data_IF_428175464444
#
_entry.id   IF_428175464444
#
_cell.length_a   1.000
_cell.length_b   1.000
_cell.length_c   1.000
_cell.angle_alpha   90.00
_cell.angle_beta   90.00
_cell.angle_gamma   90.00
#
_symmetry.space_group_name_H-M   'P 1'
#
loop_
_entity.id
_entity.type
_entity.pdbx_description
1 polymer ?
#
# COMPACT_ATOMS: atom_id res chain seq x y z
N UNK A 1 -2.80 -5.41 -11.80
CA UNK A 1 -2.61 -5.52 -13.14
C UNK A 1 -1.83 -4.68 -13.92
N UNK A 2 -0.38 -5.30 -14.10
CA UNK A 2 0.47 -4.10 -14.93
C UNK A 2 -0.19 -3.59 -16.38
N UNK A 3 0.45 -2.10 -16.43
CA UNK A 3 0.20 -1.79 -17.35
C UNK A 3 0.14 -2.55 -18.79
N UNK A 4 1.26 -3.99 -18.67
CA UNK A 4 1.08 -4.70 -19.78
C UNK A 4 -0.15 -5.71 -20.00
N UNK A 5 -1.24 -5.11 -19.14
CA UNK A 5 -2.38 -6.12 -19.13
C UNK A 5 -3.54 -5.25 -20.36
N UNK A 6 -2.82 -3.67 -19.85
CA UNK A 6 -4.04 -2.31 -20.46
C UNK A 6 -3.72 -2.29 -21.77
N UNK A 7 -2.27 -2.33 -22.07
CA UNK A 7 -1.58 -2.48 -23.37
C UNK A 7 -2.39 -3.54 -24.03
N UNK A 8 -1.85 -4.66 -23.57
CA UNK A 8 -2.00 -6.06 -24.47
C UNK A 8 -4.08 -5.88 -24.40
N UNK A 9 -4.73 -5.76 -24.06
CA UNK A 9 -6.37 -5.28 -23.82
C UNK A 9 -6.27 -4.74 -25.02
N UNK A 10 -5.44 -3.63 -25.01
CA UNK A 10 -5.47 -2.34 -26.17
C UNK A 10 -5.11 -3.30 -27.40
N UNK A 11 -3.92 -3.54 -27.59
CA UNK A 11 -3.73 -4.14 -28.95
C UNK A 11 -4.22 -5.30 -29.61
N UNK A 12 -4.95 -6.14 -28.96
CA UNK A 12 -6.15 -6.99 -29.52
C UNK A 12 -6.89 -6.41 -29.70
N UNK A 13 -7.60 -5.20 -29.43
CA UNK A 13 -8.84 -4.08 -30.02
C UNK A 13 -8.45 -3.83 -31.19
N UNK A 14 -7.14 -3.34 -31.15
CA UNK A 14 -6.78 -2.45 -32.47
C UNK A 14 -6.51 -3.46 -33.39
N UNK A 15 -5.97 -4.79 -33.19
CA UNK A 15 -6.17 -6.05 -34.31
C UNK A 15 -7.62 -6.39 -34.66
N UNK A 16 -8.43 -6.61 -33.84
CA UNK A 16 -10.03 -6.75 -34.22
C UNK A 16 -10.57 -5.89 -34.95
N UNK A 17 -10.49 -4.67 -34.64
CA UNK A 17 -10.50 -3.22 -35.46
C UNK A 17 -10.36 -3.46 -37.12
N UNK A 18 -8.96 -3.85 -37.34
CA UNK A 18 -8.36 -4.08 -38.25
C UNK A 18 -8.84 -5.67 -38.98
N UNK A 19 -9.57 -6.34 -38.13
CA UNK A 19 -9.93 -7.35 -39.13
C UNK A 19 -11.43 -7.11 -39.28
N UNK A 20 -12.34 -6.19 -38.78
CA UNK A 20 -13.75 -6.40 -38.72
C UNK A 20 -14.02 -4.73 -38.98
N UNK A 21 -14.86 -4.15 -39.70
CA UNK A 21 -15.01 -2.62 -39.60
C UNK A 21 -15.94 -2.48 -38.95
N UNK A 22 -16.61 -3.43 -39.00
CA UNK A 22 -17.84 -2.89 -37.66
C UNK A 22 -18.10 -2.64 -36.38
N UNK A 23 -17.34 -3.19 -35.93
CA UNK A 23 -16.45 -3.12 -34.12
C UNK A 23 -16.47 -1.64 -33.77
N UNK A 24 -17.07 -1.28 -33.36
CA UNK A 24 -16.28 0.54 -32.41
C UNK A 24 -15.30 0.20 -31.72
N UNK A 25 -14.08 -0.06 -31.97
CA UNK A 25 -13.10 0.06 -31.35
C UNK A 25 -12.86 0.91 -30.19
N UNK A 26 -13.58 2.38 -30.99
CA UNK A 26 -13.26 3.58 -29.72
C UNK A 26 -14.30 3.48 -28.63
N UNK A 27 -15.26 2.57 -28.88
CA UNK A 27 -16.13 2.22 -27.65
C UNK A 27 -15.80 1.19 -26.65
N UNK A 28 -15.03 0.13 -27.51
CA UNK A 28 -14.26 -1.08 -26.37
C UNK A 28 -12.89 -0.61 -25.47
N UNK A 29 -12.17 0.58 -26.46
CA UNK A 29 -11.13 1.03 -25.72
C UNK A 29 -11.46 2.03 -24.56
N UNK A 30 -12.58 2.56 -25.05
CA UNK A 30 -12.72 3.64 -23.70
C UNK A 30 -13.93 2.76 -22.43
N UNK A 31 -14.51 1.23 -22.89
CA UNK A 31 -15.19 1.03 -21.94
C UNK A 31 -13.99 0.13 -20.88
N UNK A 32 -12.80 -0.23 -21.95
CA UNK A 32 -11.61 -0.83 -21.12
C UNK A 32 -10.95 0.32 -19.80
N UNK A 33 -10.91 1.52 -20.46
CA UNK A 33 -10.16 2.36 -19.65
C UNK A 33 -10.63 2.70 -18.48
N UNK A 34 -12.23 3.17 -18.83
CA UNK A 34 -13.19 2.70 -17.09
C UNK A 34 -13.18 1.96 -16.99
N UNK A 35 -13.24 0.69 -17.07
CA UNK A 35 -13.08 -0.38 -16.14
C UNK A 35 -11.98 -0.73 -15.30
N UNK A 36 -10.77 0.25 -15.84
CA UNK A 36 -9.45 0.16 -15.01
C UNK A 36 -9.39 1.43 -14.14
N UNK A 37 -9.63 2.57 -14.51
CA UNK A 37 -10.07 3.48 -13.48
C UNK A 37 -11.13 3.07 -12.12
N UNK A 38 -12.06 2.11 -12.55
CA UNK A 38 -13.06 1.68 -11.63
C UNK A 38 -12.31 0.43 -10.54
N UNK A 39 -11.62 -0.07 -11.24
CA UNK A 39 -10.83 -1.18 -10.69
C UNK A 39 -9.21 -0.66 -9.94
N UNK A 40 -8.92 0.39 -9.39
CA UNK A 40 -7.90 1.05 -8.59
C UNK A 40 -8.34 1.70 -7.40
N UNK A 41 -7.82 1.19 -6.39
CA UNK A 41 -7.99 2.02 -5.00
C UNK A 41 -8.28 3.53 -4.87
N UNK A 42 -9.25 4.02 -4.53
CA UNK A 42 -9.64 5.44 -4.99
C UNK A 42 -8.36 6.50 -3.81
N UNK A 43 -8.02 7.47 -4.56
CA UNK A 43 -6.95 7.87 -3.86
C UNK A 43 -6.80 8.37 -2.26
N UNK A 44 -8.51 8.90 -1.88
CA UNK A 44 -8.70 9.22 -0.59
C UNK A 44 -9.08 7.90 0.44
N UNK A 45 -8.70 7.03 -0.28
CA UNK A 45 -9.02 5.80 0.54
C UNK A 45 -7.04 5.72 0.32
N UNK A 46 -6.55 5.56 -0.27
CA UNK A 46 -4.26 5.28 -0.24
C UNK A 46 -4.23 6.19 0.88
N UNK A 47 -4.72 7.84 0.94
CA UNK A 47 -3.98 8.67 1.49
C UNK A 47 -4.07 8.05 2.75
N UNK A 48 -5.49 7.80 3.11
CA UNK A 48 -5.51 7.38 4.64
C UNK A 48 -5.28 6.32 5.36
N UNK A 49 -4.71 5.16 4.42
CA UNK A 49 -4.16 4.25 4.76
C UNK A 49 -2.77 4.38 4.69
N UNK A 50 -1.82 5.22 4.08
CA UNK A 50 -0.71 6.15 4.18
C UNK A 50 -0.26 6.62 5.82
N UNK A 51 -1.98 7.02 6.07
CA UNK A 51 -1.36 8.44 7.47
C UNK A 51 -1.49 7.23 8.36
N UNK A 52 -2.59 6.14 8.15
CA UNK A 52 -2.46 5.52 9.54
C UNK A 52 -1.25 4.37 10.19
N UNK A 53 -0.62 3.91 8.49
CA UNK A 53 0.51 2.76 8.41
C UNK A 53 1.71 3.78 9.28
N UNK A 54 1.61 4.82 9.09
CA UNK A 54 2.65 5.94 9.52
C UNK A 54 2.65 6.36 10.71
N UNK A 55 1.28 6.92 11.17
CA UNK A 55 0.90 7.35 12.88
C UNK A 55 0.54 6.18 13.69
N UNK A 56 0.08 4.66 13.33
CA UNK A 56 -0.54 3.96 14.04
C UNK A 56 -0.13 2.33 12.96
N UNK A 57 1.43 2.78 13.64
CA UNK A 57 2.37 1.40 12.75
C UNK A 57 1.12 -0.16 12.67
N UNK A 58 0.77 -0.73 14.32
CA UNK A 58 -0.24 -1.50 14.39
C UNK A 58 -1.10 -1.83 13.21
N UNK A 59 -1.72 -0.84 13.10
CA UNK A 59 -2.90 -0.97 12.42
C UNK A 59 -2.76 -0.35 10.97
N UNK A 60 -1.44 -0.09 10.44
CA UNK A 60 -1.25 0.02 9.33
C UNK A 60 -1.35 -1.33 8.22
N UNK A 61 -0.94 -2.20 9.01
CA UNK A 61 -0.45 -3.64 8.60
C UNK A 61 -2.11 -4.23 8.26
N UNK A 62 -3.22 -3.69 8.81
CA UNK A 62 -4.40 -4.43 8.63
C UNK A 62 -4.60 -3.45 7.33
N UNK A 63 -4.28 -2.66 6.70
CA UNK A 63 -4.31 -1.98 5.83
C UNK A 63 -3.75 -2.58 4.28
N UNK A 64 -2.61 -3.09 5.00
CA UNK A 64 -1.81 -3.30 3.81
C UNK A 64 -2.48 -5.22 3.41
N UNK A 65 -2.96 -5.86 4.59
CA UNK A 65 -3.71 -6.93 3.81
C UNK A 65 -4.63 -7.00 3.73
N UNK A 66 -5.69 -5.82 3.95
CA UNK A 66 -7.25 -5.51 3.04
C UNK A 66 -6.68 -5.12 1.76
N UNK A 67 -5.75 -4.16 1.22
CA UNK A 67 -5.22 -3.96 0.05
C UNK A 67 -4.49 -5.37 -0.53
N UNK A 68 -3.69 -6.15 -0.22
CA UNK A 68 -3.50 -7.22 -0.77
C UNK A 68 -4.54 -8.27 -1.23
N UNK A 69 -5.82 -8.27 -0.25
CA UNK A 69 -6.47 -8.99 -0.55
C UNK A 69 -7.98 -8.45 -1.69
N UNK A 70 -7.08 -7.47 -1.93
CA UNK A 70 -8.14 -6.15 -2.70
C UNK A 70 -8.26 -6.73 -4.40
N UNK A 71 -8.99 -7.45 -5.39
CA UNK A 71 -8.44 -7.59 -6.03
C UNK A 71 -8.58 -6.57 -7.27
N UNK A 72 -8.27 -5.03 -6.54
CA UNK A 72 -8.03 -3.88 -7.35
C UNK A 72 -6.46 -4.07 -8.04
N UNK A 73 -6.41 -2.92 -8.93
CA UNK A 73 -5.10 -3.64 -9.97
C UNK A 73 -3.71 -3.12 -9.14
N UNK A 74 -4.35 -1.59 -8.62
CA UNK A 74 -2.76 -1.15 -7.08
C UNK A 74 -3.22 -1.93 -5.97
N UNK A 75 -3.47 -3.09 -5.63
CA UNK A 75 -3.82 -3.46 -4.29
C UNK A 75 -2.32 -4.17 -3.75
N UNK A 76 -1.98 -4.53 -4.71
CA UNK A 76 -0.46 -4.78 -4.44
C UNK A 76 0.46 -4.16 -4.42
N UNK A 77 1.05 -3.02 -4.82
CA UNK A 77 1.19 -1.75 -4.70
C UNK A 77 1.50 -1.21 -3.67
N UNK A 78 -0.32 -0.79 -3.23
CA UNK A 78 -0.17 -0.46 -2.24
C UNK A 78 -0.56 -0.88 -0.59
N UNK A 79 -0.42 -1.94 -1.05
CA UNK A 79 -0.09 -3.31 -0.15
C UNK A 79 1.45 -3.06 0.42
N UNK A 80 2.38 -3.11 -0.73
CA UNK A 80 3.67 -2.88 -0.16
C UNK A 80 3.94 -1.30 0.45
N UNK A 81 3.37 -0.75 -0.40
CA UNK A 81 3.68 0.76 0.56
C UNK A 81 3.36 1.10 1.69
N UNK A 82 2.30 -0.19 2.23
CA UNK A 82 1.55 0.24 3.23
C UNK A 82 2.76 -0.43 4.24
N UNK A 83 3.05 -1.57 4.01
CA UNK A 83 4.24 -2.52 4.70
C UNK A 83 5.33 -1.57 4.71
N UNK A 84 6.02 -1.27 4.05
CA UNK A 84 6.84 -0.21 3.85
C UNK A 84 6.86 0.77 5.03
N UNK A 85 6.06 1.88 5.47
CA UNK A 85 5.82 2.99 5.65
C UNK A 85 5.30 2.24 7.71
N UNK A 86 4.91 1.19 7.57
CA UNK A 86 4.66 0.43 8.48
C UNK A 86 5.66 -0.02 9.25
N UNK A 87 7.00 -0.58 8.61
CA UNK A 87 8.44 -1.03 9.06
C UNK A 87 8.97 0.05 9.30
N UNK A 88 9.37 0.88 8.22
CA UNK A 88 9.91 2.58 8.80
C UNK A 88 9.39 3.24 10.05
N UNK A 89 7.79 3.03 10.40
CA UNK A 89 7.61 3.48 11.42
C UNK A 89 7.88 3.13 12.67
N UNK A 90 7.78 1.63 12.38
CA UNK A 90 8.35 0.84 13.55
C UNK A 90 9.98 1.17 13.71
N UNK A 91 10.55 1.37 13.10
CA UNK A 91 12.39 1.93 13.60
C UNK A 91 12.80 3.37 13.52
N UNK A 92 11.93 4.29 13.13
CA UNK A 92 11.14 5.23 13.93
C UNK A 92 11.04 5.24 15.25
N UNK A 93 10.17 4.84 16.12
CA UNK A 93 9.72 3.94 17.08
C UNK A 93 10.47 4.28 18.12
N UNK A 94 11.30 2.60 17.45
CA UNK A 94 12.35 1.81 18.19
C UNK A 94 13.30 3.10 18.59
N UNK A 95 14.07 4.08 17.65
CA UNK A 95 15.33 4.65 18.08
C UNK A 95 14.78 5.71 18.82
N UNK A 96 13.20 6.41 18.43
CA UNK A 96 12.53 7.42 19.68
C UNK A 96 12.63 6.90 20.98
N UNK A 97 11.94 5.66 21.07
CA UNK A 97 11.98 4.94 22.42
C UNK A 97 13.09 4.69 23.17
N UNK A 98 14.13 4.69 22.32
CA UNK A 98 16.04 4.27 23.01
C UNK A 98 16.36 5.32 23.07
N UNK A 99 16.09 6.95 22.92
CA UNK A 99 16.99 8.28 22.43
C UNK A 99 15.95 8.72 24.22
N UNK A 100 14.16 8.92 24.19
CA UNK A 100 13.95 9.21 24.80
C UNK A 100 14.05 8.40 26.68
N UNK A 101 14.42 6.79 26.39
CA UNK A 101 15.19 6.52 27.73
C UNK A 101 16.19 6.49 27.66
N UNK A 102 17.20 7.14 26.75
CA UNK A 102 18.71 7.27 27.33
C UNK A 102 18.48 9.12 27.77
N UNK A 103 17.76 9.51 27.79
CA UNK A 103 17.54 11.34 28.20
C UNK A 103 16.76 11.13 29.57
N UNK A 104 15.91 10.04 30.03
CA UNK A 104 15.25 9.58 31.20
C UNK A 104 16.11 9.19 32.11
N UNK A 105 17.22 8.87 32.09
CA UNK A 105 18.53 8.43 33.16
C UNK A 105 18.34 6.96 33.51
N UNK A 106 17.26 6.59 33.35
CA UNK A 106 16.81 5.24 33.55
C UNK A 106 17.84 4.14 32.68
N UNK A 107 18.82 3.77 33.00
CA UNK A 107 19.48 2.45 32.32
C UNK A 107 18.67 1.00 33.05
N UNK A 108 18.37 0.38 31.85
CA UNK A 108 17.83 -0.86 32.25
C UNK A 108 18.52 -1.42 33.32
N UNK A 109 20.05 -1.50 33.17
CA UNK A 109 20.94 -2.41 34.43
C UNK A 109 20.04 -1.67 36.08
N UNK A 110 19.24 -0.14 35.51
CA UNK A 110 19.09 0.44 37.25
C UNK A 110 18.07 -0.47 37.81
N UNK A 111 16.80 -0.61 36.60
CA UNK A 111 15.52 -1.26 36.74
C UNK A 111 15.76 -2.60 37.35
N UNK A 112 17.14 -3.54 37.01
CA UNK A 112 17.22 -4.59 37.12
C UNK A 112 17.84 -4.56 38.70
N UNK A 113 18.85 -3.53 39.14
CA UNK A 113 19.49 -3.62 40.18
C UNK A 113 18.02 -2.98 40.98
N UNK A 114 17.20 -2.37 40.79
CA UNK A 114 16.24 -2.39 41.93
C UNK A 114 15.33 -3.57 41.87
N UNK A 115 15.09 -4.29 41.14
CA UNK A 115 14.40 -5.43 41.72
C UNK A 115 15.06 -6.85 41.88
N UNK A 116 16.26 -7.05 41.97
CA UNK A 116 17.44 -7.73 43.02
C UNK A 116 17.61 -7.85 44.24
N UNK A 117 17.55 -5.84 44.54
CA UNK A 117 17.76 -4.96 46.18
C UNK A 117 16.28 -5.77 46.98
N UNK A 118 14.97 -5.87 46.43
CA UNK A 118 13.68 -5.94 47.38
C UNK A 118 13.48 -7.58 46.98
#
# INVERSE_FOLDING_TARGET
MSEDKLEKEIEEYAKLGASDKKIDVAGLMINALQKHERNLIPVKEKRIAYLVSLALPPLGFIYAIKFYLSDKDDGSQAALFCTLLTVFSLIISFFLVKTMLSGAGTSLDQIQYLNETY
#
